data_IF_591896924854
#
_entry.id   IF_591896924854
#
_cell.length_a   1.000
_cell.length_b   1.000
_cell.length_c   1.000
_cell.angle_alpha   90.00
_cell.angle_beta   90.00
_cell.angle_gamma   90.00
#
_symmetry.space_group_name_H-M   'P 1'
#
loop_
_entity.id
_entity.type
_entity.pdbx_description
1 polymer ?
#
# COMPACT_ATOMS: atom_id res chain seq x y z
N UNK A 1 -28.48 -7.24 -4.16
CA UNK A 1 -28.44 -5.52 -3.68
C UNK A 1 -27.83 -4.99 -3.74
N UNK A 2 -27.82 -4.18 -4.74
CA UNK A 2 -26.43 -2.78 -4.96
C UNK A 2 -26.25 -2.19 -3.95
N UNK A 3 -25.14 -1.79 -3.02
CA UNK A 3 -25.83 -1.09 -1.95
C UNK A 3 -25.84 0.07 -1.93
N UNK A 4 -26.64 0.93 -1.50
CA UNK A 4 -27.56 2.53 -1.37
C UNK A 4 -25.77 3.28 -1.14
N UNK A 5 -24.79 2.82 -0.10
CA UNK A 5 -23.89 3.09 -0.34
C UNK A 5 -22.66 3.61 -1.50
N UNK A 6 -22.94 2.83 -2.48
CA UNK A 6 -22.25 2.96 -3.61
C UNK A 6 -22.85 4.13 -4.18
N UNK A 7 -24.07 4.47 -4.41
CA UNK A 7 -24.81 5.55 -4.56
C UNK A 7 -24.79 6.88 -4.19
N UNK A 8 -23.95 6.79 -2.95
CA UNK A 8 -24.40 8.67 -2.83
C UNK A 8 -22.60 8.55 -2.73
N UNK A 9 -21.71 7.59 -2.70
CA UNK A 9 -20.37 7.74 -2.87
C UNK A 9 -20.11 8.14 -4.45
N UNK A 10 -20.84 8.12 -5.70
CA UNK A 10 -21.09 8.70 -6.91
C UNK A 10 -21.85 10.22 -6.75
N UNK A 11 -22.13 10.84 -6.24
CA UNK A 11 -22.50 12.22 -6.22
C UNK A 11 -21.59 13.23 -5.88
N UNK A 12 -20.74 13.06 -4.59
CA UNK A 12 -19.45 13.78 -4.72
C UNK A 12 -18.39 14.44 -5.32
N UNK A 13 -19.05 15.31 -6.83
CA UNK A 13 -17.99 16.10 -7.80
C UNK A 13 -16.77 15.68 -7.04
N UNK A 14 -15.71 14.18 -7.55
CA UNK A 14 -14.47 14.82 -7.12
C UNK A 14 -13.69 15.33 -8.40
N UNK A 15 -12.19 15.98 -8.51
CA UNK A 15 -11.64 16.51 -9.32
C UNK A 15 -10.57 15.37 -10.06
N UNK A 16 -10.53 14.70 -9.10
CA UNK A 16 -9.42 13.50 -9.66
C UNK A 16 -10.39 11.94 -9.35
N UNK A 17 -9.83 10.86 -10.30
CA UNK A 17 -10.11 9.55 -9.51
C UNK A 17 -9.12 8.93 -8.95
N UNK A 18 -8.10 9.46 -9.09
CA UNK A 18 -6.72 9.06 -8.60
C UNK A 18 -5.31 9.74 -8.57
N UNK A 19 -5.40 10.24 -6.95
CA UNK A 19 -3.88 11.02 -7.05
C UNK A 19 -2.71 9.92 -5.94
N UNK A 20 -1.67 10.43 -6.48
CA UNK A 20 -0.10 10.00 -6.55
C UNK A 20 0.24 10.88 -5.20
N UNK A 21 0.29 10.14 -3.99
CA UNK A 21 1.37 11.46 -3.02
C UNK A 21 2.12 10.80 -2.94
N UNK A 22 3.21 11.54 -2.97
CA UNK A 22 4.89 11.69 -2.95
C UNK A 22 5.26 11.02 -4.32
N UNK A 23 4.83 11.73 -5.28
CA UNK A 23 5.03 11.53 -7.12
C UNK A 23 6.49 11.88 -7.37
N UNK A 24 7.46 12.05 -6.12
CA UNK A 24 8.66 12.66 -6.52
C UNK A 24 9.71 12.02 -6.20
N UNK A 25 9.30 10.64 -5.56
CA UNK A 25 10.22 9.72 -4.78
C UNK A 25 10.32 8.88 -5.97
N UNK A 26 11.24 7.88 -5.69
CA UNK A 26 11.62 6.56 -6.92
C UNK A 26 9.83 5.95 -7.10
N UNK A 27 9.40 5.46 -6.11
CA UNK A 27 8.24 4.65 -6.12
C UNK A 27 7.04 5.20 -6.53
N UNK A 28 6.78 6.41 -6.17
CA UNK A 28 5.62 7.05 -6.73
C UNK A 28 5.34 7.98 -8.06
N UNK A 29 7.16 8.23 -8.91
CA UNK A 29 7.26 8.27 -10.07
C UNK A 29 6.78 7.36 -11.01
N UNK A 30 7.38 6.05 -10.62
CA UNK A 30 7.43 4.64 -11.59
C UNK A 30 5.64 4.21 -11.42
N UNK A 31 4.94 4.40 -10.11
CA UNK A 31 3.71 4.39 -9.67
C UNK A 31 2.44 5.04 -10.90
N UNK A 32 3.31 7.02 -10.59
CA UNK A 32 2.14 7.62 -11.20
C UNK A 32 2.47 7.41 -13.32
N UNK A 33 4.14 7.05 -13.76
CA UNK A 33 3.95 6.73 -14.87
C UNK A 33 3.20 5.27 -15.28
N UNK A 34 2.92 4.51 -14.80
CA UNK A 34 1.95 3.15 -14.69
C UNK A 34 0.41 3.36 -14.99
N UNK A 35 0.00 4.57 -13.60
CA UNK A 35 -1.00 4.81 -13.48
C UNK A 35 -1.59 5.50 -15.14
N UNK A 36 -0.62 6.43 -15.14
CA UNK A 36 -1.25 7.19 -16.62
C UNK A 36 -1.68 6.45 -17.72
N UNK A 37 -0.19 5.31 -17.95
CA UNK A 37 -0.79 4.47 -18.99
C UNK A 37 -2.21 3.79 -18.64
N UNK A 38 -2.21 3.26 -17.58
CA UNK A 38 -3.84 2.21 -17.22
C UNK A 38 -4.51 3.51 -17.53
N UNK A 39 -4.68 4.57 -16.98
CA UNK A 39 -6.19 5.67 -16.84
C UNK A 39 -6.31 5.91 -18.21
N UNK A 40 -5.61 5.93 -19.14
CA UNK A 40 -6.01 6.73 -20.86
C UNK A 40 -6.80 6.05 -21.15
N UNK A 41 -6.78 4.65 -21.03
CA UNK A 41 -7.73 3.97 -22.15
C UNK A 41 -9.60 4.19 -21.67
N UNK A 42 -9.48 4.13 -19.95
CA UNK A 42 -10.76 4.32 -19.04
C UNK A 42 -11.30 6.09 -19.28
N UNK A 43 -10.37 7.13 -19.83
CA UNK A 43 -10.73 8.08 -19.27
C UNK A 43 -10.49 8.81 -17.80
N UNK A 44 -9.58 7.52 -16.71
CA UNK A 44 -9.97 8.40 -15.77
C UNK A 44 -8.62 9.71 -15.53
N UNK A 45 -9.12 10.59 -14.52
CA UNK A 45 -8.67 11.70 -14.60
C UNK A 45 -7.42 11.28 -12.90
N UNK A 46 -5.67 11.61 -13.35
CA UNK A 46 -5.26 11.76 -12.54
C UNK A 46 -4.20 12.48 -12.16
N UNK A 47 -4.52 12.95 -10.34
CA UNK A 47 -3.27 13.70 -10.20
C UNK A 47 -1.77 13.16 -10.03
N UNK A 48 -0.61 14.70 -9.60
CA UNK A 48 0.35 13.98 -9.02
C UNK A 48 0.18 14.87 -7.23
N UNK A 49 0.33 14.34 -6.13
CA UNK A 49 0.96 15.61 -5.12
C UNK A 49 2.01 14.94 -4.36
N UNK A 50 2.56 16.26 -3.84
CA UNK A 50 3.70 16.33 -3.10
C UNK A 50 3.65 17.61 -2.45
N UNK A 51 5.22 17.85 -2.10
CA UNK A 51 5.49 19.70 -1.20
C UNK A 51 5.70 19.96 -1.85
N UNK A 52 6.19 19.79 -2.84
CA UNK A 52 7.11 20.74 -3.74
C UNK A 52 6.90 20.72 -5.58
N UNK A 53 5.73 22.03 -5.94
CA UNK A 53 5.57 21.80 -7.45
C UNK A 53 5.97 22.05 -8.64
N UNK A 54 7.28 22.93 -8.41
CA UNK A 54 8.14 23.00 -9.76
C UNK A 54 8.74 21.66 -10.01
N UNK A 55 9.41 20.37 -8.69
CA UNK A 55 9.74 19.34 -9.10
C UNK A 55 8.56 18.36 -8.91
N UNK A 56 7.43 18.71 -8.88
CA UNK A 56 6.69 17.50 -9.46
C UNK A 56 6.20 18.01 -11.15
N UNK A 57 6.53 19.42 -10.85
CA UNK A 57 6.09 19.85 -12.80
C UNK A 57 7.41 19.21 -13.76
N UNK A 58 8.57 19.08 -13.05
CA UNK A 58 9.81 18.55 -13.99
C UNK A 58 9.31 17.17 -13.96
N UNK A 59 9.50 16.36 -12.58
CA UNK A 59 9.45 15.06 -13.03
C UNK A 59 8.51 14.54 -14.18
N UNK A 60 7.24 15.24 -14.23
CA UNK A 60 6.34 15.03 -14.95
C UNK A 60 6.92 15.26 -16.48
N UNK A 61 7.58 16.13 -16.52
CA UNK A 61 7.71 16.72 -17.77
C UNK A 61 8.97 15.64 -18.15
N UNK A 62 9.56 15.28 -17.44
CA UNK A 62 10.83 14.56 -17.79
C UNK A 62 10.68 12.51 -18.08
N UNK A 63 9.31 12.58 -17.16
CA UNK A 63 8.91 10.93 -17.30
C UNK A 63 7.88 10.23 -17.99
N UNK A 64 7.22 11.56 -18.28
CA UNK A 64 5.88 11.17 -19.73
C UNK A 64 5.74 12.17 -21.02
N UNK A 65 5.46 11.67 -21.59
CA UNK A 65 5.46 12.12 -23.31
C UNK A 65 4.53 13.24 -23.60
N UNK A 66 4.53 14.52 -24.16
CA UNK A 66 3.90 15.87 -23.92
C UNK A 66 2.75 15.55 -23.81
N UNK A 67 2.05 14.96 -24.76
CA UNK A 67 0.33 14.65 -24.88
C UNK A 67 0.28 14.10 -23.57
N UNK A 68 0.38 13.38 -22.75
CA UNK A 68 -0.04 12.31 -21.84
C UNK A 68 0.33 13.79 -19.96
N UNK A 69 1.80 14.01 -20.02
CA UNK A 69 1.78 15.12 -19.17
C UNK A 69 1.07 16.47 -19.16
N UNK A 70 0.51 16.64 -20.14
CA UNK A 70 -0.43 17.74 -19.98
C UNK A 70 -2.17 17.50 -19.31
N UNK A 71 -2.22 16.41 -19.21
CA UNK A 71 -3.43 15.21 -18.42
C UNK A 71 -3.76 15.58 -17.26
N UNK A 72 -2.27 15.42 -16.51
CA UNK A 72 -2.10 15.12 -15.03
C UNK A 72 -2.38 16.34 -14.28
N UNK A 73 -3.49 16.69 -13.65
CA UNK A 73 -3.11 17.35 -12.43
C UNK A 73 -2.50 17.70 -10.88
N UNK A 74 -2.02 18.77 -10.36
CA UNK A 74 -1.31 19.01 -9.77
C UNK A 74 -1.73 19.20 -8.16
N UNK A 75 -1.01 19.06 -7.14
CA UNK A 75 -1.86 19.40 -5.67
C UNK A 75 -0.61 19.31 -5.11
N UNK A 76 -0.58 20.66 -4.40
CA UNK A 76 0.40 21.12 -3.58
C UNK A 76 0.18 20.09 -1.96
N UNK A 77 0.83 19.17 -1.36
CA UNK A 77 0.42 18.51 -0.47
C UNK A 77 1.54 18.48 0.49
N UNK A 78 1.47 18.51 1.52
CA UNK A 78 2.43 18.44 2.69
C UNK A 78 1.55 17.72 3.92
N UNK A 79 2.96 16.58 4.11
CA UNK A 79 2.22 15.72 5.38
C UNK A 79 2.49 16.71 7.11
N UNK A 80 3.37 17.75 6.84
CA UNK A 80 3.28 18.67 7.92
C UNK A 80 2.02 19.92 7.89
N UNK A 81 1.06 19.83 6.94
CA UNK A 81 0.17 20.85 6.88
C UNK A 81 -1.35 20.14 6.47
N UNK A 82 -1.59 19.81 7.40
CA UNK A 82 -3.05 18.56 7.74
C UNK A 82 -3.98 19.00 6.89
N UNK A 83 -4.12 20.61 6.54
CA UNK A 83 -5.42 21.05 5.94
C UNK A 83 -5.10 20.79 4.15
N UNK A 84 -3.72 20.60 4.21
CA UNK A 84 -3.26 20.27 2.69
C UNK A 84 -4.03 19.12 2.26
N UNK A 85 -2.80 18.55 3.31
CA UNK A 85 -4.16 17.07 3.24
C UNK A 85 -5.34 16.50 3.08
N UNK A 86 -5.86 16.96 3.73
CA UNK A 86 -7.42 17.06 3.58
C UNK A 86 -8.00 18.01 2.43
N UNK A 87 -7.21 18.80 1.71
CA UNK A 87 -7.42 19.50 0.35
C UNK A 87 -7.42 18.37 -0.56
N UNK A 88 -6.39 17.46 -0.46
CA UNK A 88 -5.88 16.15 -1.23
C UNK A 88 -7.21 15.59 -1.54
N UNK A 89 -7.13 14.88 0.09
CA UNK A 89 -7.94 13.80 0.13
C UNK A 89 -9.79 13.83 -0.24
N UNK A 90 -10.08 15.45 -0.40
CA UNK A 90 -11.47 16.18 -1.08
C UNK A 90 -11.52 15.67 -2.21
N UNK A 91 -10.31 15.85 -2.93
CA UNK A 91 -10.34 16.28 -4.42
C UNK A 91 -10.43 14.98 -4.79
N UNK A 92 -10.05 13.65 -4.39
CA UNK A 92 -9.85 12.31 -5.41
C UNK A 92 -11.01 11.72 -4.65
N UNK A 93 -11.00 9.99 -5.66
CA UNK A 93 -12.05 9.34 -5.13
C UNK A 93 -10.87 8.21 -4.66
N UNK A 94 -9.65 7.91 -5.15
CA UNK A 94 -8.56 7.36 -4.17
C UNK A 94 -7.31 8.12 -4.52
N UNK A 95 -6.45 7.88 -3.18
CA UNK A 95 -5.06 8.52 -3.17
C UNK A 95 -4.35 7.17 -2.58
N UNK A 96 -3.27 7.12 -3.62
CA UNK A 96 -2.18 6.16 -3.58
C UNK A 96 -0.88 6.51 -3.21
N UNK A 97 -0.80 6.72 -1.72
CA UNK A 97 0.63 7.13 -0.69
C UNK A 97 1.75 6.35 -1.14
N UNK A 98 2.74 7.01 -1.71
CA UNK A 98 4.18 6.40 -2.00
C UNK A 98 4.72 6.86 -0.85
N UNK A 99 4.47 8.51 -0.40
CA UNK A 99 5.18 9.25 0.61
C UNK A 99 5.58 8.58 1.78
N UNK A 100 6.34 7.15 2.32
CA UNK A 100 7.54 6.87 2.86
C UNK A 100 8.43 8.00 3.94
N UNK A 101 8.91 7.89 5.03
CA UNK A 101 8.52 6.80 5.81
C UNK A 101 6.96 7.14 6.70
N UNK A 102 6.27 5.89 6.50
CA UNK A 102 4.54 5.65 7.10
C UNK A 102 4.55 5.80 8.61
N UNK A 103 5.40 5.26 8.93
CA UNK A 103 5.23 5.71 10.49
C UNK A 103 5.21 6.98 11.35
N UNK A 104 6.14 7.91 10.41
CA UNK A 104 6.34 9.46 10.69
C UNK A 104 4.92 10.02 9.86
N UNK A 105 4.78 9.55 8.64
CA UNK A 105 3.92 10.78 7.87
C UNK A 105 2.82 10.04 7.02
N UNK A 106 2.59 8.75 7.75
CA UNK A 106 1.08 8.10 6.94
C UNK A 106 -0.19 8.11 7.42
N UNK A 107 0.38 8.41 8.87
CA UNK A 107 -1.24 8.59 9.83
C UNK A 107 -2.01 9.70 9.09
N UNK A 108 -1.78 10.74 9.10
CA UNK A 108 -2.01 11.87 8.85
C UNK A 108 -2.99 11.89 6.98
N UNK A 109 -2.45 11.02 6.50
CA UNK A 109 -2.77 10.78 4.87
C UNK A 109 -4.32 9.86 5.15
N UNK A 110 -4.10 8.77 6.13
CA UNK A 110 -5.26 8.38 6.41
C UNK A 110 -6.33 8.56 7.20
N UNK A 111 -6.04 9.12 8.17
CA UNK A 111 -7.29 10.37 9.15
C UNK A 111 -7.74 10.85 7.65
N UNK A 112 -7.39 12.05 7.16
CA UNK A 112 -7.72 12.49 6.02
C UNK A 112 -9.18 11.79 5.00
N UNK A 113 -7.86 10.65 4.67
CA UNK A 113 -9.06 9.85 3.82
C UNK A 113 -10.20 9.25 4.44
N UNK A 114 -10.42 8.75 5.99
CA UNK A 114 -11.03 8.34 6.40
C UNK A 114 -12.32 9.10 6.94
N UNK A 115 -11.56 10.52 7.10
CA UNK A 115 -12.59 11.79 7.27
C UNK A 115 -13.26 11.97 5.75
N UNK A 116 -12.64 12.33 4.98
CA UNK A 116 -13.71 12.59 3.51
C UNK A 116 -14.14 11.24 2.78
N UNK A 117 -13.95 10.02 3.67
CA UNK A 117 -14.70 9.22 2.74
C UNK A 117 -13.93 8.87 1.53
N UNK A 118 -12.54 8.84 1.21
CA UNK A 118 -12.11 8.95 0.20
C UNK A 118 -11.23 7.44 0.42
N UNK A 119 -10.98 6.42 -0.20
CA UNK A 119 -10.46 5.98 -0.65
C UNK A 119 -8.86 5.78 -0.75
N UNK A 120 -7.84 5.10 0.01
CA UNK A 120 -6.42 4.91 0.26
C UNK A 120 -5.87 3.50 0.17
N UNK A 121 -4.66 3.72 -0.77
CA UNK A 121 -3.74 2.47 -0.83
C UNK A 121 -2.63 3.03 -0.52
N UNK A 122 -1.27 2.09 -0.02
CA UNK A 122 -0.41 2.29 0.36
C UNK A 122 0.83 1.69 -0.06
N UNK A 123 2.26 1.85 -0.20
CA UNK A 123 3.01 0.73 -0.58
C UNK A 123 4.06 0.48 1.15
N UNK A 124 3.22 0.51 1.91
CA UNK A 124 3.76 0.35 3.51
C UNK A 124 4.87 -1.40 3.45
N UNK A 125 5.92 -1.34 3.91
CA UNK A 125 6.31 -2.23 4.44
C UNK A 125 6.15 -2.27 6.22
N UNK A 126 5.92 -0.53 6.43
CA UNK A 126 6.25 -0.79 8.19
C UNK A 126 4.78 -1.33 8.65
N UNK A 127 4.72 -2.59 8.84
CA UNK A 127 3.40 -3.47 9.63
C UNK A 127 3.04 -2.55 11.16
N UNK A 128 4.08 -2.28 11.76
CA UNK A 128 3.46 -1.31 13.05
C UNK A 128 2.37 -0.39 12.81
N UNK A 129 2.64 0.49 11.70
CA UNK A 129 2.02 1.25 10.79
C UNK A 129 0.36 1.03 10.13
N UNK A 130 0.57 -0.05 9.47
CA UNK A 130 -0.44 -0.86 9.55
C UNK A 130 -0.94 -1.34 10.12
N UNK A 131 -0.82 -1.99 10.82
CA UNK A 131 -1.89 -2.97 12.07
C UNK A 131 -2.18 -1.44 12.96
N UNK A 132 -1.74 -0.47 12.91
CA UNK A 132 -2.05 0.91 14.09
C UNK A 132 -3.11 1.38 13.40
N UNK A 133 -3.34 1.58 12.44
CA UNK A 133 -4.13 2.21 11.32
C UNK A 133 -5.59 1.65 11.29
N UNK A 134 -5.42 0.33 11.11
CA UNK A 134 -6.64 -0.70 11.64
C UNK A 134 -7.16 -0.79 13.10
N UNK A 135 -6.32 -0.36 13.84
CA UNK A 135 -6.77 -0.72 15.85
C UNK A 135 -7.85 0.93 15.44
N UNK A 136 -6.92 1.73 15.36
CA UNK A 136 -7.29 3.18 15.33
C UNK A 136 -8.58 3.66 14.36
N UNK A 137 -8.38 3.70 13.31
CA UNK A 137 -9.44 4.39 12.31
C UNK A 137 -10.23 3.17 11.76
N UNK A 138 -10.31 1.47 11.82
CA UNK A 138 -11.28 0.50 11.32
C UNK A 138 -12.71 0.98 11.24
N UNK A 139 -13.31 1.47 12.40
CA UNK A 139 -14.81 2.07 12.61
C UNK A 139 -15.27 3.03 11.66
N UNK A 140 -14.47 4.18 11.95
CA UNK A 140 -14.56 5.34 11.29
C UNK A 140 -13.99 5.16 9.95
N UNK A 141 -13.59 4.19 8.99
CA UNK A 141 -13.63 4.30 7.47
C UNK A 141 -14.63 3.55 7.74
N UNK A 142 -15.16 2.14 8.16
CA UNK A 142 -16.42 1.86 7.91
C UNK A 142 -17.80 2.56 8.10
N UNK A 143 -17.87 3.88 8.80
CA UNK A 143 -18.59 4.70 9.38
C UNK A 143 -18.86 5.61 7.95
N UNK A 144 -17.97 6.12 7.66
CA UNK A 144 -17.12 6.92 6.37
C UNK A 144 -17.62 6.45 4.76
N UNK A 145 -17.67 5.21 4.83
CA UNK A 145 -17.20 4.05 3.94
C UNK A 145 -16.46 4.12 3.23
N UNK A 146 -14.97 4.61 3.38
CA UNK A 146 -13.46 4.76 2.99
C UNK A 146 -13.09 3.30 3.45
N UNK A 147 -12.67 2.62 1.95
CA UNK A 147 -11.52 1.83 1.71
C UNK A 147 -10.23 2.21 2.31
N UNK A 148 -9.87 1.66 3.08
CA UNK A 148 -8.23 1.51 3.59
C UNK A 148 -7.64 0.32 3.38
N UNK A 149 -6.40 0.26 2.10
CA UNK A 149 -5.35 -0.32 1.50
C UNK A 149 -3.71 -0.76 1.68
N UNK A 150 -3.44 -0.74 2.89
CA UNK A 150 -2.12 -0.75 3.18
C UNK A 150 -1.31 -2.09 2.94
N UNK A 151 -0.38 -1.69 2.31
CA UNK A 151 0.38 -2.96 1.69
C UNK A 151 0.59 -3.00 0.49
N UNK A 152 0.02 -2.54 -0.55
CA UNK A 152 0.17 -2.87 -2.05
C UNK A 152 1.26 -2.96 -2.97
N UNK A 153 2.36 -3.04 -2.23
CA UNK A 153 3.69 -3.22 -2.90
C UNK A 153 4.52 -4.51 -3.50
N UNK A 154 5.49 -4.68 -4.05
CA UNK A 154 6.21 -6.07 -4.09
C UNK A 154 6.40 -7.10 -2.97
N UNK A 155 6.68 -6.38 -1.82
CA UNK A 155 6.96 -7.68 -1.06
C UNK A 155 5.86 -8.30 0.27
N UNK A 156 4.57 -7.60 -1.27
CA UNK A 156 3.17 -8.54 -0.55
C UNK A 156 2.48 -9.03 -1.58
N UNK A 157 1.96 -8.08 -2.56
CA UNK A 157 1.00 -8.09 -3.71
C UNK A 157 1.45 -9.72 -4.33
N UNK A 158 2.60 -10.12 -4.53
CA UNK A 158 2.89 -11.24 -5.16
C UNK A 158 3.08 -12.41 -4.59
N UNK A 159 2.81 -12.35 -2.89
CA UNK A 159 2.31 -13.08 -1.92
C UNK A 159 0.95 -13.82 -1.42
N UNK A 160 0.57 -12.19 -2.03
CA UNK A 160 -1.29 -12.46 -1.18
C UNK A 160 -1.69 -13.58 -3.04
N UNK A 161 -1.09 -12.45 -4.41
CA UNK A 161 -1.82 -13.46 -5.22
C UNK A 161 -1.61 -14.74 -5.75
N UNK A 162 -0.21 -15.09 -5.12
CA UNK A 162 0.49 -16.67 -5.01
C UNK A 162 -0.41 -17.29 -4.02
N UNK A 163 -0.56 -16.99 -3.23
CA UNK A 163 -2.00 -17.71 -2.04
C UNK A 163 -3.41 -18.16 -2.39
N UNK A 164 -3.89 -16.99 -3.30
CA UNK A 164 -5.17 -16.70 -4.24
C UNK A 164 -4.92 -17.89 -5.03
N UNK A 165 -3.96 -18.07 -6.06
CA UNK A 165 -3.86 -18.66 -6.93
C UNK A 165 -3.93 -20.29 -6.42
N UNK A 166 -2.81 -20.46 -5.66
CA UNK A 166 -3.17 -21.82 -5.14
C UNK A 166 -4.57 -22.31 -4.37
N UNK A 167 -5.25 -21.37 -3.68
CA UNK A 167 -6.54 -21.64 -2.94
C UNK A 167 -7.43 -21.86 -4.22
N UNK A 168 -7.07 -21.43 -5.33
CA UNK A 168 -8.72 -21.52 -6.58
C UNK A 168 -8.18 -22.92 -7.48
N UNK A 169 -6.39 -22.83 -7.33
CA UNK A 169 -6.21 -24.16 -8.24
C UNK A 169 -6.68 -25.67 -7.54
N UNK A 170 -6.43 -25.52 -5.73
CA UNK A 170 -6.84 -26.75 -4.86
C UNK A 170 -8.36 -26.84 -4.59
N UNK A 171 -8.89 -25.95 -4.82
CA UNK A 171 -11.10 -25.56 -4.35
C UNK A 171 -11.06 -26.32 -5.80
N UNK A 172 -10.76 -26.14 -6.78
CA UNK A 172 -11.56 -27.34 -8.11
C UNK A 172 -11.51 -28.91 -7.64
N UNK A 173 -10.87 -29.44 -6.70
CA UNK A 173 -10.79 -30.76 -6.37
C UNK A 173 -11.11 -30.98 -4.52
N UNK A 174 -12.20 -29.56 -4.52
CA UNK A 174 -12.16 -29.69 -2.95
C UNK A 174 -11.45 -29.72 -2.04
N UNK A 175 -10.00 -29.57 -2.21
CA UNK A 175 -8.77 -29.11 -1.62
C UNK A 175 -8.72 -27.56 -0.88
N UNK A 176 -8.32 -27.62 0.10
CA UNK A 176 -7.82 -26.10 1.17
C UNK A 176 -6.66 -26.00 1.33
N UNK A 177 -5.64 -25.14 1.02
CA UNK A 177 -4.27 -25.12 0.97
C UNK A 177 -4.27 -25.08 2.55
N UNK A 178 -2.98 -25.59 3.35
CA UNK A 178 -2.83 -26.19 4.72
C UNK A 178 -1.57 -25.20 4.91
N UNK A 179 -0.44 -25.43 3.87
CA UNK A 179 0.31 -24.40 4.18
C UNK A 179 0.83 -23.73 3.24
N UNK A 180 1.08 -22.86 2.62
CA UNK A 180 1.85 -21.85 1.37
C UNK A 180 3.28 -21.39 1.72
N UNK A 181 4.44 -22.02 0.91
CA UNK A 181 5.69 -21.49 1.25
C UNK A 181 5.59 -20.73 -0.17
N UNK A 182 5.91 -19.29 0.33
CA UNK A 182 6.87 -18.75 -0.86
C UNK A 182 7.89 -18.46 -1.09
N UNK A 183 9.17 -18.27 -2.24
CA UNK A 183 10.80 -18.22 -2.08
C UNK A 183 10.75 -17.14 -2.82
N UNK A 184 11.50 -16.14 -2.28
CA UNK A 184 12.25 -15.47 -2.92
C UNK A 184 13.73 -15.68 -3.36
N UNK A 185 14.25 -15.43 -5.06
CA UNK A 185 15.79 -15.31 -5.64
C UNK A 185 15.70 -13.71 -5.75
N UNK A 186 16.76 -13.30 -5.00
CA UNK A 186 17.18 -11.76 -5.59
C UNK A 186 18.05 -12.31 -6.02
N UNK A 187 18.57 -12.01 -8.02
CA UNK A 187 19.16 -11.47 -8.90
C UNK A 187 20.06 -10.52 -8.24
N UNK A 188 21.21 -10.28 -8.03
CA UNK A 188 21.98 -9.08 -8.30
C UNK A 188 22.50 -8.85 -9.45
N UNK A 189 22.41 -7.36 -9.76
CA UNK A 189 23.23 -7.09 -11.30
C UNK A 189 24.81 -6.77 -11.55
N UNK A 190 25.67 -6.44 -12.18
CA UNK A 190 26.94 -6.11 -12.04
C UNK A 190 27.32 -4.75 -10.97
N UNK A 191 26.03 -4.33 -10.94
CA UNK A 191 25.99 -2.53 -10.05
C UNK A 191 26.05 -3.58 -8.27
N UNK A 192 25.39 -4.03 -8.19
CA UNK A 192 24.78 -4.68 -6.89
C UNK A 192 23.36 -4.66 -6.91
N UNK A 193 22.88 -4.28 -5.50
CA UNK A 193 21.53 -4.12 -4.90
C UNK A 193 21.74 -2.19 -4.90
N UNK A 194 20.21 -1.48 -5.56
CA UNK A 194 20.03 -0.53 -5.04
C UNK A 194 18.65 -0.42 -4.31
N UNK A 195 18.69 0.44 -3.62
CA UNK A 195 17.21 0.63 -2.54
C UNK A 195 17.15 2.27 -2.72
N UNK A 196 16.16 2.69 -2.19
CA UNK A 196 15.41 3.93 -1.87
C UNK A 196 15.78 4.49 -0.67
N UNK A 197 16.55 5.65 -0.02
CA UNK A 197 16.44 6.10 1.10
C UNK A 197 15.39 5.82 1.83
N UNK A 198 14.34 6.34 1.56
CA UNK A 198 13.02 5.98 2.11
C UNK A 198 13.02 4.05 2.70
N UNK A 199 13.16 3.21 1.62
CA UNK A 199 13.33 2.33 2.09
C UNK A 199 14.19 1.67 3.26
N UNK A 200 15.31 2.29 3.24
CA UNK A 200 16.54 1.84 3.73
C UNK A 200 15.62 2.83 5.65
N UNK A 201 15.28 4.21 5.66
CA UNK A 201 14.86 4.46 6.67
C UNK A 201 13.27 3.80 6.93
N UNK A 202 12.78 3.18 6.74
CA UNK A 202 11.55 2.62 6.82
C UNK A 202 11.73 1.18 7.54
N UNK A 203 12.99 0.39 6.90
CA UNK A 203 13.36 -0.85 7.70
C UNK A 203 14.14 -0.82 8.71
N UNK A 204 14.67 0.44 9.31
CA UNK A 204 15.34 0.84 10.58
C UNK A 204 14.07 1.21 11.49
N UNK A 205 13.08 1.87 11.16
CA UNK A 205 11.69 2.24 12.16
C UNK A 205 11.15 0.59 12.14
N UNK A 206 10.74 0.05 11.55
CA UNK A 206 10.31 -1.64 11.97
C UNK A 206 10.90 -2.01 12.49
N UNK A 207 12.71 -2.64 12.47
CA UNK A 207 12.96 -2.89 13.47
C UNK A 207 12.77 -1.85 14.94
N UNK A 208 13.06 -0.97 15.05
CA UNK A 208 13.06 -0.08 16.03
C UNK A 208 11.64 -0.30 16.66
N UNK A 209 10.84 -0.13 16.27
CA UNK A 209 8.91 -0.58 16.68
C UNK A 209 8.76 -1.97 16.97
N UNK A 210 9.55 -2.57 16.98
CA UNK A 210 9.36 -4.20 17.63
C UNK A 210 8.64 -4.47 18.57
N UNK A 211 8.97 -3.51 19.83
CA UNK A 211 8.22 -3.41 20.91
C UNK A 211 6.94 -2.71 20.76
N UNK A 212 6.28 -1.92 20.24
CA UNK A 212 5.13 -1.37 19.39
C UNK A 212 4.93 -2.36 19.09
N UNK A 213 5.24 -2.85 18.30
CA UNK A 213 3.98 -3.98 17.11
C UNK A 213 3.28 -4.95 18.32
N UNK A 214 4.32 -5.62 19.26
CA UNK A 214 3.66 -6.22 20.19
C UNK A 214 3.07 -6.11 20.89
N UNK A 215 2.51 -4.72 21.34
CA UNK A 215 1.49 -4.03 21.95
C UNK A 215 0.21 -3.58 20.91
N UNK A 216 0.30 -3.34 19.85
CA UNK A 216 -0.24 -3.02 18.93
C UNK A 216 -1.25 -4.64 18.84
N UNK A 217 -0.44 -5.44 18.56
CA UNK A 217 -0.93 -6.64 18.17
C UNK A 217 -2.10 -7.76 19.19
N UNK A 218 -1.51 -6.86 21.03
CA UNK A 218 -2.21 -7.69 21.67
C UNK A 218 -3.60 -6.75 21.92
N UNK A 219 -3.72 -5.48 21.26
CA UNK A 219 -4.77 -4.62 21.57
C UNK A 219 -5.60 -5.14 20.47
N UNK A 220 -4.70 -5.20 19.35
CA UNK A 220 -6.37 -5.60 17.87
C UNK A 220 -6.83 -6.65 18.26
N UNK A 221 -6.26 -8.04 19.32
CA UNK A 221 -6.67 -8.82 19.68
C UNK A 221 -7.77 -8.58 21.11
N UNK A 222 -7.44 -8.18 22.05
CA UNK A 222 -8.78 -7.67 22.73
C UNK A 222 -9.61 -7.24 22.70
N UNK A 223 -9.71 -6.07 21.55
CA UNK A 223 -10.74 -5.90 20.82
C UNK A 223 -11.32 -6.64 19.44
N UNK A 224 -11.44 -7.39 19.47
CA UNK A 224 -11.96 -8.69 18.52
C UNK A 224 -11.72 -7.78 16.95
N UNK A 225 -10.58 -6.74 17.01
CA UNK A 225 -10.71 -6.55 15.44
C UNK A 225 -9.36 -7.18 14.61
N UNK A 226 -8.53 -8.27 15.38
CA UNK A 226 -8.12 -9.20 14.69
C UNK A 226 -9.06 -10.42 14.16
N UNK A 227 -8.89 -10.58 12.70
CA UNK A 227 -10.01 -11.52 12.27
C UNK A 227 -9.53 -13.21 13.02
N UNK A 228 -10.24 -13.71 13.42
CA UNK A 228 -10.05 -14.94 13.94
C UNK A 228 -9.64 -15.74 12.33
N UNK A 229 -8.32 -16.43 12.14
CA UNK A 229 -7.87 -17.03 10.95
C UNK A 229 -8.18 -18.89 11.86
N UNK A 230 -9.46 -19.77 11.41
CA UNK A 230 -9.41 -21.11 11.36
C UNK A 230 -7.92 -21.37 10.50
N UNK A 231 -7.12 -22.12 11.73
CA UNK A 231 -5.79 -22.83 11.41
C UNK A 231 -6.57 -23.91 11.17
N UNK A 232 -6.58 -24.72 9.57
CA UNK A 232 -6.31 -25.96 9.23
C UNK A 232 -5.05 -26.61 9.42
N UNK A 233 -5.26 -28.14 9.96
CA UNK A 233 -3.93 -28.57 10.16
C UNK A 233 -2.82 -27.85 10.85
N UNK A 234 -1.83 -29.13 11.47
CA UNK A 234 -0.86 -28.38 12.27
C UNK A 234 -0.62 -26.82 11.79
N UNK A 235 0.58 -26.60 13.39
CA UNK A 235 0.57 -24.92 12.94
C UNK A 235 1.96 -25.13 12.29
N UNK A 236 2.15 -24.30 10.91
CA UNK A 236 3.55 -24.25 10.19
C UNK A 236 4.58 -24.12 11.19
N UNK A 237 5.72 -24.56 11.80
CA UNK A 237 7.07 -24.50 11.88
C UNK A 237 7.92 -24.04 10.82
N UNK A 238 8.14 -22.42 11.23
CA UNK A 238 9.16 -22.13 11.00
C UNK A 238 10.23 -22.78 10.58
N UNK A 239 11.19 -23.01 9.12
CA UNK A 239 12.55 -23.00 9.50
C UNK A 239 13.57 -22.21 10.15
N UNK A 240 14.35 -22.65 10.78
CA UNK A 240 15.37 -22.54 11.75
C UNK A 240 16.36 -21.61 10.46
N UNK A 241 16.87 -20.72 10.92
CA UNK A 241 18.02 -19.49 10.10
C UNK A 241 19.48 -19.99 10.62
N UNK A 242 20.48 -20.35 9.34
CA UNK A 242 19.98 -19.94 8.25
C UNK A 242 19.69 -21.67 7.40
N UNK A 243 18.36 -21.27 6.82
CA UNK A 243 17.64 -22.38 6.33
C UNK A 243 17.89 -22.27 4.49
N UNK A 244 18.41 -23.25 3.71
CA UNK A 244 18.68 -22.98 2.16
C UNK A 244 18.36 -24.08 1.51
N UNK A 245 17.15 -24.07 0.72
CA UNK A 245 16.42 -24.58 -0.07
C UNK A 245 16.65 -25.13 -1.35
N UNK A 246 16.78 -25.78 -1.82
CA UNK A 246 17.71 -26.39 -3.15
C UNK A 246 16.76 -26.13 -4.35
N UNK A 247 15.95 -25.28 -4.40
CA UNK A 247 14.79 -24.98 -5.59
C UNK A 247 15.47 -23.28 -5.14
N UNK A 248 15.86 -22.69 -4.58
CA UNK A 248 16.60 -21.02 -4.28
C UNK A 248 17.30 -20.83 -4.02
N UNK A 249 18.57 -21.49 -4.82
CA UNK A 249 19.82 -21.54 -4.23
C UNK A 249 20.79 -20.20 -4.54
N UNK A 250 20.51 -19.04 -4.74
CA UNK A 250 20.39 -17.56 -4.29
C UNK A 250 20.03 -16.87 -3.54
N UNK A 251 18.52 -17.25 -2.96
CA UNK A 251 18.16 -16.08 -2.64
C UNK A 251 17.56 -16.10 -1.20
N UNK A 252 17.19 -15.00 -0.46
CA UNK A 252 16.63 -14.72 0.80
C UNK A 252 15.69 -15.57 0.67
N UNK A 253 15.81 -16.40 2.08
CA UNK A 253 14.37 -16.78 2.66
C UNK A 253 13.77 -16.23 3.72
N UNK A 254 12.27 -15.77 2.81
CA UNK A 254 11.35 -14.99 3.91
C UNK A 254 10.26 -16.08 3.55
N UNK A 255 9.93 -16.94 4.84
CA UNK A 255 9.01 -17.76 4.98
C UNK A 255 7.48 -16.73 4.95
N UNK A 256 6.80 -16.23 4.26
CA UNK A 256 5.57 -16.08 3.93
C UNK A 256 4.65 -17.35 4.66
N UNK A 257 3.94 -16.80 5.77
CA UNK A 257 2.78 -17.69 6.36
C UNK A 257 1.37 -16.75 6.16
#
# INVERSE_FOLDING_TARGET
>A
MADSNSSERSSKSRAFDVVIFGCTGLVGRLTLQTMVKLAAPAGLKVGAAGRNEERMKQIISDTLDEGTSSSVGYIVADAYDYHSIQDMAKSTRLVLNCAGPFTIHGEVVVRACVEAGTDYMDTTGEINFAEAMQLKYSAAAKASGAIIISSCAFDAVPGDLGVQIIHDLLSKNEGVPYSVEAFLEVVEGPSGYTGGFGTFQSILLAISNMSILKKIRQELRSSGQRPELKLRGPKFAPHRLPFIDSRAPRGIYVPFV
#
